data_IF_647180002955
#
_entry.id   IF_647180002955
#
_cell.length_a   1.000
_cell.length_b   1.000
_cell.length_c   1.000
_cell.angle_alpha   90.00
_cell.angle_beta   90.00
_cell.angle_gamma   90.00
#
_symmetry.space_group_name_H-M   'P 1'
#
loop_
_entity.id
_entity.type
_entity.pdbx_description
1 polymer ?
#
# COMPACT_ATOMS: atom_id res chain seq x y z
N UNK A 1 81.06 40.36 24.57
CA UNK A 1 79.67 40.79 24.84
C UNK A 1 79.54 40.61 24.01
N UNK A 2 78.54 39.38 23.74
CA UNK A 2 77.65 39.29 22.96
C UNK A 2 76.76 39.42 21.84
N UNK A 3 76.98 38.83 20.51
CA UNK A 3 76.15 39.14 19.39
C UNK A 3 75.03 38.59 19.24
N UNK A 4 73.82 38.94 19.57
CA UNK A 4 72.51 38.42 19.22
C UNK A 4 72.29 38.64 18.01
N UNK A 5 72.08 37.34 17.32
CA UNK A 5 71.73 37.10 16.04
C UNK A 5 70.48 36.87 16.21
N UNK A 6 69.41 37.80 15.63
CA UNK A 6 67.89 37.02 15.79
C UNK A 6 67.59 36.11 14.55
N UNK A 7 67.55 35.09 14.76
CA UNK A 7 66.39 34.24 13.63
C UNK A 7 65.46 34.22 13.05
N UNK A 8 64.92 34.70 12.59
CA UNK A 8 63.04 34.85 12.25
C UNK A 8 62.67 33.72 11.61
N UNK A 9 61.46 32.91 12.35
CA UNK A 9 61.36 31.89 11.83
C UNK A 9 59.98 32.58 11.21
N UNK A 10 59.72 32.70 9.91
CA UNK A 10 58.72 32.52 9.17
C UNK A 10 57.57 31.42 9.15
N UNK A 11 56.56 31.27 10.26
CA UNK A 11 55.96 29.91 10.18
C UNK A 11 54.67 30.71 8.64
N UNK A 12 54.76 29.89 7.70
CA UNK A 12 53.94 29.85 6.54
C UNK A 12 52.82 29.01 7.45
N UNK A 13 51.96 29.89 7.27
CA UNK A 13 50.55 29.39 7.50
C UNK A 13 49.32 28.94 6.53
N UNK A 14 49.91 27.68 5.81
CA UNK A 14 48.34 27.75 4.85
C UNK A 14 47.44 27.25 5.22
N UNK A 15 46.54 28.48 5.30
CA UNK A 15 45.23 27.97 5.54
C UNK A 15 44.69 27.15 4.61
N UNK A 16 44.75 25.69 4.69
CA UNK A 16 43.85 24.70 4.32
C UNK A 16 42.57 25.52 4.74
N UNK A 17 41.80 26.07 3.98
CA UNK A 17 40.51 26.27 3.80
C UNK A 17 39.93 24.49 3.92
N UNK A 18 38.60 24.29 5.21
CA UNK A 18 37.64 23.24 5.26
C UNK A 18 37.14 22.87 3.77
N UNK A 19 37.91 22.00 3.29
CA UNK A 19 37.07 21.45 1.74
C UNK A 19 36.26 20.65 2.16
N UNK A 20 35.38 20.21 3.51
CA UNK A 20 34.21 19.87 4.07
C UNK A 20 33.28 20.92 3.71
N UNK A 21 33.41 21.90 3.25
CA UNK A 21 31.91 22.86 3.14
C UNK A 21 31.42 22.26 1.64
N UNK A 22 32.04 22.18 0.85
CA UNK A 22 31.86 22.38 -0.91
C UNK A 22 31.22 20.99 -1.11
N UNK A 23 31.70 20.19 -0.62
CA UNK A 23 31.40 19.00 -0.73
C UNK A 23 29.62 18.42 -0.35
N UNK A 24 30.18 18.97 0.96
CA UNK A 24 28.78 18.85 1.87
C UNK A 24 27.24 19.77 1.04
N UNK A 25 27.69 20.90 0.34
CA UNK A 25 26.88 22.10 -0.27
C UNK A 25 26.64 21.28 -1.29
N UNK A 26 27.63 20.24 -2.09
CA UNK A 26 27.20 19.45 -3.45
C UNK A 26 26.26 18.61 -2.87
N UNK A 27 26.48 17.93 -2.21
CA UNK A 27 25.49 16.89 -1.82
C UNK A 27 24.11 17.35 -1.08
N UNK A 28 23.84 18.56 -0.34
CA UNK A 28 22.98 18.58 -0.27
C UNK A 28 21.89 19.16 -1.60
N UNK A 29 22.91 20.39 -2.25
CA UNK A 29 22.40 20.73 -3.37
C UNK A 29 21.98 19.70 -4.94
N UNK A 30 22.42 18.27 -4.52
CA UNK A 30 22.26 17.47 -5.13
C UNK A 30 21.16 16.69 -4.75
N UNK A 31 21.27 16.27 -3.01
CA UNK A 31 19.29 15.61 -3.22
C UNK A 31 18.77 16.58 -3.29
N UNK A 32 18.17 18.03 -2.90
CA UNK A 32 17.25 18.90 -3.24
C UNK A 32 17.26 18.74 -4.78
N UNK A 33 17.83 18.37 -5.65
CA UNK A 33 17.56 18.40 -7.38
C UNK A 33 17.03 17.07 -7.25
N UNK A 34 17.62 15.96 -6.77
CA UNK A 34 16.36 14.76 -6.90
C UNK A 34 15.12 14.77 -6.25
N UNK A 35 15.09 15.37 -4.89
CA UNK A 35 13.51 15.49 -4.57
C UNK A 35 12.91 16.21 -5.67
N UNK A 36 13.41 17.52 -6.44
CA UNK A 36 12.25 18.39 -6.89
C UNK A 36 12.17 17.58 -8.61
N UNK A 37 13.40 16.62 -8.74
CA UNK A 37 12.55 15.64 -10.00
C UNK A 37 11.96 14.76 -9.65
N UNK A 38 11.50 14.24 -8.79
CA UNK A 38 10.71 13.11 -7.98
C UNK A 38 9.72 13.80 -7.80
N UNK A 39 9.20 14.89 -7.09
CA UNK A 39 8.17 15.22 -6.66
C UNK A 39 7.33 15.78 -8.27
N UNK A 40 8.26 15.99 -9.05
CA UNK A 40 7.21 16.51 -10.70
C UNK A 40 6.82 15.48 -11.16
N UNK A 41 7.57 14.14 -10.88
CA UNK A 41 6.98 13.10 -11.19
C UNK A 41 5.60 12.32 -11.10
N UNK A 42 5.64 12.45 -9.32
CA UNK A 42 4.59 12.11 -8.67
C UNK A 42 3.35 13.22 -8.69
N UNK A 43 4.20 14.25 -8.52
CA UNK A 43 3.06 15.24 -8.28
C UNK A 43 2.72 16.27 -10.22
N UNK A 44 2.24 15.20 -11.21
CA UNK A 44 1.38 15.62 -12.42
C UNK A 44 0.87 16.44 -12.62
N UNK A 45 0.96 17.68 -13.42
CA UNK A 45 0.10 18.73 -13.41
C UNK A 45 -1.75 18.17 -13.87
N UNK A 46 -2.46 18.35 -13.55
CA UNK A 46 -3.75 18.27 -14.30
C UNK A 46 -3.66 18.31 -15.81
N UNK A 47 -3.71 17.12 -16.31
CA UNK A 47 -4.04 16.20 -17.74
C UNK A 47 -5.07 16.67 -18.15
N UNK A 48 -6.27 17.55 -19.19
CA UNK A 48 -6.87 17.01 -19.91
C UNK A 48 -7.46 16.09 -20.19
N UNK A 49 -8.21 14.77 -20.17
CA UNK A 49 -8.53 13.49 -20.25
C UNK A 49 -7.48 12.60 -20.44
N UNK A 50 -7.80 11.26 -19.66
CA UNK A 50 -7.43 9.97 -20.16
C UNK A 50 -8.79 9.84 -20.89
N UNK A 51 -8.26 9.34 -22.57
CA UNK A 51 -9.81 9.41 -23.21
C UNK A 51 -9.89 7.77 -22.70
N UNK A 52 -11.10 7.45 -21.73
CA UNK A 52 -11.46 6.33 -21.84
C UNK A 52 -12.37 5.54 -22.76
N UNK A 53 -11.66 4.38 -23.10
CA UNK A 53 -12.68 3.88 -23.83
C UNK A 53 -13.94 3.70 -23.46
N UNK A 54 -15.07 4.04 -24.42
CA UNK A 54 -16.18 4.00 -24.28
C UNK A 54 -17.04 2.94 -24.01
N UNK A 55 -16.24 1.97 -23.04
CA UNK A 55 -17.18 0.62 -22.97
C UNK A 55 -16.43 0.44 -21.37
N UNK A 56 -17.99 0.75 -20.34
CA UNK A 56 -17.48 -0.08 -19.05
C UNK A 56 -17.39 -0.93 -19.02
N UNK A 57 -16.21 -1.52 -18.20
CA UNK A 57 -15.97 -2.80 -17.93
C UNK A 57 -17.74 -3.85 -17.28
N UNK A 58 -17.51 -5.09 -17.70
CA UNK A 58 -18.54 -5.66 -16.80
C UNK A 58 -18.18 -6.29 -15.86
N UNK A 59 -19.02 -5.65 -15.26
CA UNK A 59 -19.16 -6.12 -13.71
C UNK A 59 -19.31 -7.66 -13.37
N UNK A 60 -19.09 -8.05 -12.60
CA UNK A 60 -19.79 -9.67 -12.67
C UNK A 60 -20.85 -9.56 -11.71
N UNK A 61 -21.86 -10.53 -12.34
CA UNK A 61 -23.18 -10.41 -11.71
C UNK A 61 -22.93 -10.76 -9.96
N UNK A 62 -23.92 -9.97 -9.53
CA UNK A 62 -23.76 -10.09 -7.85
C UNK A 62 -25.29 -10.96 -7.82
N UNK A 63 -25.32 -12.21 -7.08
CA UNK A 63 -26.67 -13.19 -6.55
C UNK A 63 -27.64 -11.82 -6.27
N UNK A 64 -28.77 -11.46 -6.87
CA UNK A 64 -29.71 -10.70 -6.74
C UNK A 64 -30.98 -11.15 -5.40
N UNK A 65 -30.42 -12.42 -5.21
CA UNK A 65 -31.54 -13.23 -4.22
C UNK A 65 -31.43 -13.46 -3.01
N UNK A 66 -31.84 -12.83 -1.88
CA UNK A 66 -31.77 -13.97 -0.49
C UNK A 66 -30.91 -12.48 0.10
N UNK A 67 -30.09 -11.86 0.15
CA UNK A 67 -29.08 -10.69 0.95
C UNK A 67 -29.98 -9.23 1.18
N UNK A 68 -30.84 -9.06 0.10
CA UNK A 68 -31.77 -7.89 0.17
C UNK A 68 -32.47 -7.49 1.73
N UNK A 69 -32.42 -9.08 2.75
CA UNK A 69 -33.39 -8.96 4.02
C UNK A 69 -32.36 -9.33 5.25
N UNK A 70 -31.03 -9.53 4.81
CA UNK A 70 -30.20 -9.61 6.50
C UNK A 70 -28.63 -8.81 5.96
N UNK A 71 -28.69 -7.96 5.60
CA UNK A 71 -27.24 -7.26 5.62
C UNK A 71 -27.85 -5.60 5.11
N UNK A 72 -28.69 -5.34 5.64
CA UNK A 72 -28.78 -3.39 5.98
C UNK A 72 -28.01 -3.14 7.22
N UNK A 73 -26.69 -3.93 7.01
CA UNK A 73 -25.81 -3.39 8.71
C UNK A 73 -25.86 -2.12 8.45
N UNK A 74 -26.30 -1.49 8.79
CA UNK A 74 -25.98 0.55 8.88
C UNK A 74 -24.66 1.12 8.90
N UNK A 75 -23.75 0.08 9.04
CA UNK A 75 -22.32 0.73 9.10
C UNK A 75 -21.23 0.16 8.21
N UNK A 76 -21.88 1.02 7.01
CA UNK A 76 -20.46 0.99 6.28
C UNK A 76 -19.81 2.28 6.34
N UNK A 77 -18.35 2.16 6.43
CA UNK A 77 -17.68 3.29 6.31
C UNK A 77 -17.47 3.72 4.93
N UNK A 78 -16.50 5.02 4.70
CA UNK A 78 -16.90 5.44 3.03
C UNK A 78 -15.55 5.92 3.23
N UNK A 79 -14.66 6.23 2.16
CA UNK A 79 -13.34 6.85 1.61
C UNK A 79 -13.88 8.25 1.56
N UNK A 80 -12.98 8.97 1.90
CA UNK A 80 -13.42 10.57 2.08
C UNK A 80 -13.92 11.09 0.60
N UNK A 81 -14.70 11.37 0.28
CA UNK A 81 -15.48 11.91 -1.17
C UNK A 81 -15.36 13.24 -1.39
N UNK A 82 -14.74 13.47 -2.70
CA UNK A 82 -14.23 14.73 -3.19
C UNK A 82 -15.41 15.30 -4.45
N UNK A 83 -16.04 16.43 -4.31
CA UNK A 83 -16.79 17.33 -5.83
C UNK A 83 -15.93 17.33 -6.71
N UNK A 84 -15.18 16.86 -7.33
CA UNK A 84 -14.25 16.84 -9.05
C UNK A 84 -15.61 16.78 -9.89
N UNK A 85 -14.91 18.00 -11.21
CA UNK A 85 -15.51 18.33 -12.30
C UNK A 85 -15.38 16.81 -12.89
N UNK A 86 -16.31 16.56 -13.91
CA UNK A 86 -16.43 15.63 -14.84
C UNK A 86 -15.07 15.71 -15.74
N UNK A 87 -14.47 14.46 -15.61
CA UNK A 87 -13.20 14.30 -16.47
C UNK A 87 -12.01 14.63 -15.61
N UNK A 88 -12.09 14.86 -14.48
CA UNK A 88 -10.87 14.72 -13.60
C UNK A 88 -11.34 13.89 -12.39
N UNK A 89 -9.99 13.79 -11.77
CA UNK A 89 -9.83 12.61 -10.60
C UNK A 89 -9.14 13.29 -9.56
N UNK A 90 -9.51 12.94 -7.99
CA UNK A 90 -8.64 13.21 -7.03
C UNK A 90 -7.57 12.87 -6.82
N UNK A 91 -6.69 13.57 -6.46
CA UNK A 91 -5.39 12.84 -6.27
C UNK A 91 -4.32 13.36 -4.82
N UNK A 92 -3.64 12.43 -3.74
CA UNK A 92 -3.68 13.27 -2.84
C UNK A 92 -1.74 13.71 -3.76
N UNK A 93 -1.71 14.62 -2.88
CA UNK A 93 -0.12 15.44 -3.84
C UNK A 93 0.42 15.02 -2.43
N UNK A 94 2.01 14.27 -2.97
CA UNK A 94 2.97 14.11 -1.97
C UNK A 94 3.88 15.37 -1.90
N UNK A 95 4.66 15.39 -0.60
CA UNK A 95 5.07 16.42 -0.18
C UNK A 95 6.60 16.62 -0.67
N UNK A 96 7.70 17.72 -0.30
CA UNK A 96 8.84 17.08 0.18
C UNK A 96 9.08 16.32 1.55
N UNK A 97 8.61 16.79 2.74
CA UNK A 97 8.76 16.47 3.93
C UNK A 97 7.97 14.54 3.62
N UNK A 98 7.30 14.34 2.74
CA UNK A 98 6.83 12.81 2.68
C UNK A 98 7.89 12.36 2.03
N UNK A 99 8.63 12.48 0.97
CA UNK A 99 9.87 12.12 0.51
C UNK A 99 11.05 11.41 1.47
N UNK A 100 11.01 12.63 2.03
CA UNK A 100 11.97 13.01 3.03
C UNK A 100 12.62 11.72 4.07
N UNK A 101 10.96 11.08 4.78
CA UNK A 101 10.92 10.18 5.87
C UNK A 101 11.50 8.73 5.46
N UNK A 102 11.41 8.62 3.64
CA UNK A 102 11.79 7.21 2.69
C UNK A 102 13.30 7.30 3.07
N UNK A 103 14.14 6.29 3.04
CA UNK A 103 15.40 5.67 3.66
C UNK A 103 15.90 5.99 2.25
N UNK A 104 15.19 5.78 0.99
CA UNK A 104 16.00 7.10 0.00
C UNK A 104 14.68 7.55 -1.32
N UNK A 105 15.26 8.70 -1.68
CA UNK A 105 14.21 9.39 -2.40
C UNK A 105 13.70 7.83 -3.98
N UNK A 106 14.43 7.66 -4.12
CA UNK A 106 13.55 6.40 -4.89
C UNK A 106 13.47 5.05 -4.69
N UNK A 107 13.21 5.04 -2.91
CA UNK A 107 12.20 4.17 -2.32
C UNK A 107 10.80 4.29 -1.82
N UNK A 108 11.00 5.76 -1.73
CA UNK A 108 9.47 6.45 -1.70
C UNK A 108 8.37 6.27 -2.43
N UNK A 109 7.41 5.39 -1.41
CA UNK A 109 6.25 4.50 -2.40
C UNK A 109 6.51 3.21 -2.95
N UNK A 110 7.75 2.75 -2.29
CA UNK A 110 7.78 1.35 -2.74
C UNK A 110 8.06 0.10 -1.40
N UNK A 111 8.01 -0.91 -1.93
CA UNK A 111 7.99 -1.74 -0.93
C UNK A 111 9.23 -2.63 -1.26
N UNK A 112 9.78 -3.50 -0.01
CA UNK A 112 11.30 -4.21 -0.20
C UNK A 112 10.97 -5.58 -0.65
N UNK A 113 11.24 -6.36 -1.56
CA UNK A 113 11.79 -7.74 -1.56
C UNK A 113 11.30 -8.40 -0.66
N UNK A 114 11.34 -7.96 0.73
CA UNK A 114 11.48 -9.45 1.76
C UNK A 114 10.74 -9.26 3.21
N UNK A 115 9.21 -8.48 2.21
CA UNK A 115 8.29 -7.87 3.24
C UNK A 115 6.75 -9.24 2.70
N UNK A 116 7.38 -10.08 2.11
CA UNK A 116 6.22 -11.18 1.53
C UNK A 116 6.05 -12.52 2.31
N UNK A 117 4.88 -12.40 2.79
CA UNK A 117 4.43 -13.63 4.12
C UNK A 117 4.65 -14.85 2.75
N UNK A 118 5.55 -16.29 2.83
CA UNK A 118 5.43 -17.47 2.50
C UNK A 118 4.51 -17.96 3.18
N UNK A 119 3.28 -18.37 2.56
CA UNK A 119 2.50 -19.47 3.31
C UNK A 119 2.98 -20.93 3.26
N UNK A 120 3.22 -21.10 4.48
CA UNK A 120 4.07 -22.47 4.46
C UNK A 120 2.77 -23.37 5.58
N UNK A 121 2.25 -24.49 5.10
CA UNK A 121 1.51 -25.58 5.76
C UNK A 121 1.90 -25.97 6.94
N UNK A 122 1.84 -25.30 8.19
CA UNK A 122 1.67 -26.19 9.02
C UNK A 122 3.07 -26.51 10.15
N UNK A 123 3.63 -25.72 11.10
CA UNK A 123 4.22 -26.26 11.85
C UNK A 123 4.73 -24.97 12.65
N UNK A 124 4.33 -24.89 14.20
CA UNK A 124 5.03 -23.68 15.18
C UNK A 124 6.25 -23.65 14.95
N UNK A 125 7.13 -23.29 13.94
CA UNK A 125 8.59 -22.96 14.22
C UNK A 125 8.82 -21.78 14.62
N UNK A 126 9.34 -21.79 16.27
CA UNK A 126 9.60 -21.38 17.03
C UNK A 126 10.45 -19.68 16.65
N UNK A 127 11.08 -19.48 15.64
CA UNK A 127 11.56 -18.75 14.85
C UNK A 127 10.99 -17.62 13.90
N UNK A 128 10.27 -18.06 13.68
CA UNK A 128 9.61 -16.79 12.47
C UNK A 128 9.33 -15.15 13.27
N UNK A 129 10.41 -15.19 14.04
CA UNK A 129 10.27 -13.39 14.42
C UNK A 129 11.36 -12.92 12.48
N UNK A 130 10.30 -12.69 11.97
CA UNK A 130 10.03 -12.72 10.31
C UNK A 130 10.94 -11.60 10.09
N UNK A 131 12.49 -11.93 10.28
CA UNK A 131 13.67 -10.82 9.46
C UNK A 131 13.54 -9.63 9.31
N UNK A 132 12.59 -9.08 9.81
CA UNK A 132 13.21 -7.61 9.87
C UNK A 132 12.00 -6.49 10.43
N UNK A 133 11.11 -7.52 11.24
CA UNK A 133 10.06 -7.17 12.60
C UNK A 133 8.95 -7.17 12.12
N UNK A 134 8.45 -7.44 10.82
CA UNK A 134 6.69 -7.82 9.85
C UNK A 134 6.32 -8.80 10.48
N UNK A 135 4.86 -8.70 10.76
CA UNK A 135 4.07 -9.70 11.67
C UNK A 135 2.81 -9.89 10.95
N UNK A 136 2.75 -11.50 10.01
CA UNK A 136 1.23 -11.32 9.13
C UNK A 136 0.15 -12.13 9.77
N UNK A 137 -0.92 -12.31 8.86
CA UNK A 137 -1.97 -12.96 9.84
C UNK A 137 -3.10 -12.98 8.44
N UNK A 138 -2.80 -14.05 7.48
CA UNK A 138 -3.73 -14.48 6.55
C UNK A 138 -4.00 -15.66 6.37
N UNK A 139 -5.53 -15.80 5.21
CA UNK A 139 -6.07 -16.87 5.13
C UNK A 139 -5.75 -16.95 3.02
N UNK A 140 -5.94 -18.16 3.09
CA UNK A 140 -5.60 -17.72 0.97
C UNK A 140 -6.70 -19.43 0.65
N UNK A 141 -6.81 -19.09 -0.39
CA UNK A 141 -6.62 -20.05 -1.67
C UNK A 141 -5.88 -20.29 -3.08
N UNK A 142 -5.63 -21.70 -3.31
CA UNK A 142 -4.60 -21.91 -4.20
C UNK A 142 -5.17 -23.02 -4.41
N UNK A 143 -4.50 -23.55 -6.00
CA UNK A 143 -4.54 -24.31 -6.61
C UNK A 143 -5.59 -24.61 -7.77
N UNK A 144 -6.66 -23.38 -7.94
CA UNK A 144 -7.87 -23.38 -8.83
C UNK A 144 -7.02 -21.78 -9.53
N UNK A 145 -7.63 -21.67 -10.64
CA UNK A 145 -7.98 -20.39 -11.19
C UNK A 145 -8.79 -19.37 -11.02
N UNK A 146 -8.39 -18.60 -10.81
CA UNK A 146 -9.60 -17.12 -10.04
C UNK A 146 -9.53 -15.72 -10.72
N UNK A 147 -10.79 -15.16 -10.76
CA UNK A 147 -10.91 -14.19 -11.72
C UNK A 147 -11.38 -13.17 -10.87
N UNK A 148 -11.57 -13.08 -9.91
CA UNK A 148 -11.62 -11.33 -9.15
C UNK A 148 -11.47 -12.46 -7.00
N UNK A 149 -11.45 -11.39 -7.06
CA UNK A 149 -12.01 -11.62 -5.38
C UNK A 149 -12.28 -10.47 -4.55
N UNK A 150 -13.59 -10.99 -3.59
CA UNK A 150 -14.19 -10.10 -2.79
C UNK A 150 -13.68 -9.55 -1.47
N UNK A 151 -13.47 -8.67 -0.81
CA UNK A 151 -12.82 -8.66 0.71
C UNK A 151 -13.80 -7.87 1.24
N UNK A 152 -14.42 -8.22 2.08
CA UNK A 152 -15.19 -7.09 3.38
C UNK A 152 -14.33 -7.08 4.60
N UNK A 153 -14.12 -5.72 5.10
CA UNK A 153 -12.77 -5.11 5.60
C UNK A 153 -13.41 -4.38 6.70
N UNK A 154 -13.09 -5.08 8.38
CA UNK A 154 -13.63 -3.98 8.91
C UNK A 154 -12.58 -3.02 9.30
N UNK A 155 -13.00 -1.76 9.60
CA UNK A 155 -11.87 -0.37 9.60
C UNK A 155 -11.46 -0.01 11.25
N UNK A 156 -10.08 -0.07 11.23
CA UNK A 156 -10.01 0.55 12.41
C UNK A 156 -8.65 1.40 12.61
N UNK A 157 -8.38 2.25 13.74
CA UNK A 157 -7.48 3.21 13.80
C UNK A 157 -6.36 2.56 14.82
N UNK A 158 -5.45 1.67 14.11
CA UNK A 158 -4.65 0.96 15.17
C UNK A 158 -3.53 2.18 15.49
N UNK A 159 -2.81 1.90 16.68
CA UNK A 159 -2.43 3.24 17.08
C UNK A 159 -0.13 2.45 16.86
N UNK A 160 0.28 3.55 15.67
CA UNK A 160 1.61 3.32 15.72
C UNK A 160 2.55 3.73 16.16
N UNK A 161 3.37 3.40 16.79
CA UNK A 161 4.25 3.81 17.47
C UNK A 161 5.33 4.74 17.08
N UNK A 162 6.32 3.96 16.42
CA UNK A 162 7.57 4.49 15.44
C UNK A 162 7.03 4.63 13.76
N UNK A 163 7.44 6.05 13.25
CA UNK A 163 6.94 6.37 12.18
C UNK A 163 7.35 5.59 10.67
N UNK A 164 8.39 4.97 11.31
CA UNK A 164 8.62 3.15 10.47
C UNK A 164 8.03 2.16 10.18
N UNK A 165 7.06 2.33 11.32
CA UNK A 165 6.09 0.89 11.27
C UNK A 165 4.82 1.53 10.96
N UNK A 166 3.78 0.64 10.16
CA UNK A 166 3.01 0.52 9.77
C UNK A 166 1.91 -1.04 9.83
N UNK A 167 0.65 -0.74 9.89
CA UNK A 167 -0.59 -1.79 10.07
C UNK A 167 -1.20 -1.90 8.79
N UNK A 168 -1.64 -2.71 8.04
CA UNK A 168 -2.94 -2.98 7.16
C UNK A 168 -3.36 -4.00 6.89
N UNK A 169 -4.66 -4.19 6.68
CA UNK A 169 -5.85 -5.14 6.43
C UNK A 169 -6.26 -5.17 4.44
N UNK A 170 -5.81 -6.05 3.94
CA UNK A 170 -6.09 -6.43 2.53
C UNK A 170 -6.87 -7.65 1.79
N UNK A 171 -6.52 -7.69 0.69
CA UNK A 171 -7.16 -8.74 -0.17
C UNK A 171 -5.42 -8.96 -1.09
N UNK A 172 -5.10 -9.89 -1.88
CA UNK A 172 -3.82 -9.59 -2.30
C UNK A 172 -4.09 -10.65 -3.71
N UNK A 173 -4.69 -10.62 -4.92
CA UNK A 173 -4.53 -11.24 -6.04
C UNK A 173 -3.35 -11.72 -6.64
N UNK A 174 -2.33 -12.71 -6.31
CA UNK A 174 -1.52 -13.28 -6.70
C UNK A 174 -1.08 -14.43 -8.17
N UNK A 175 -0.56 -14.31 -8.52
CA UNK A 175 -0.05 -15.28 -9.87
C UNK A 175 1.79 -15.42 -9.78
N UNK A 176 2.27 -16.54 -10.26
CA UNK A 176 4.08 -16.41 -10.44
C UNK A 176 4.73 -17.40 -9.20
N UNK A 177 5.55 -16.95 -9.06
CA UNK A 177 6.29 -17.73 -7.77
C UNK A 177 7.19 -16.40 -6.57
N UNK A 178 7.08 -17.00 -5.58
CA UNK A 178 6.88 -15.69 -4.27
C UNK A 178 8.88 -15.86 -4.28
N UNK A 179 9.95 -16.34 -5.08
CA UNK A 179 10.74 -16.60 -5.06
C UNK A 179 11.53 -15.77 -5.82
N UNK A 180 10.59 -15.38 -7.38
CA UNK A 180 11.39 -14.38 -7.74
C UNK A 180 10.79 -14.22 -9.64
N UNK A 181 9.56 -13.78 -9.49
CA UNK A 181 8.67 -13.39 -10.31
C UNK A 181 7.25 -13.27 -10.11
N UNK A 182 6.54 -13.29 -9.21
CA UNK A 182 5.37 -12.90 -8.23
C UNK A 182 4.58 -11.61 -8.84
N UNK A 183 3.85 -11.61 -9.23
CA UNK A 183 2.77 -10.84 -9.56
C UNK A 183 1.89 -10.21 -8.83
N UNK A 184 1.71 -9.67 -8.09
CA UNK A 184 1.10 -9.35 -7.15
C UNK A 184 -0.01 -7.73 -7.20
N UNK A 185 -1.43 -7.75 -6.99
CA UNK A 185 -2.41 -6.48 -6.60
C UNK A 185 -3.18 -6.74 -5.65
N UNK A 186 -2.46 -5.94 -4.90
CA UNK A 186 -3.11 -5.09 -3.35
C UNK A 186 -4.09 -4.66 -3.32
N UNK A 187 -4.89 -4.68 -2.74
CA UNK A 187 -5.68 -3.56 -1.85
C UNK A 187 -6.56 -3.59 -0.85
N UNK A 188 -6.74 -2.58 -0.09
CA UNK A 188 -7.33 -2.59 1.42
C UNK A 188 -7.13 -0.76 2.23
N UNK A 189 -7.08 -1.11 3.30
CA UNK A 189 -6.66 -0.14 4.47
C UNK A 189 -5.54 0.01 4.95
N UNK A 190 -4.62 1.15 5.23
CA UNK A 190 -3.31 1.19 6.29
C UNK A 190 -3.81 2.46 6.80
N UNK A 191 -2.31 2.16 7.95
CA UNK A 191 -1.83 3.29 8.57
C UNK A 191 -0.50 3.26 8.43
N UNK A 192 0.11 4.56 7.50
CA UNK A 192 1.78 4.25 7.17
C UNK A 192 2.19 5.44 7.19
N UNK A 193 2.63 5.82 8.70
CA UNK A 193 3.01 7.54 8.57
C UNK A 193 4.32 7.60 7.92
N UNK A 194 5.33 6.79 7.26
CA UNK A 194 6.68 6.84 6.69
C UNK A 194 6.10 7.39 5.19
N UNK A 195 5.00 6.43 4.67
CA UNK A 195 3.94 7.12 3.57
C UNK A 195 3.19 8.03 3.67
N UNK A 196 2.54 8.19 4.53
CA UNK A 196 1.50 9.71 4.30
C UNK A 196 1.52 10.75 5.28
N UNK A 197 2.64 11.01 6.27
CA UNK A 197 3.29 11.35 6.91
C UNK A 197 2.15 11.92 8.47
N UNK A 198 0.75 11.55 8.38
CA UNK A 198 -0.06 11.40 9.53
C UNK A 198 -0.45 9.38 9.76
N UNK A 199 -0.95 9.34 10.89
CA UNK A 199 -1.28 8.12 11.62
C UNK A 199 -3.03 7.71 10.64
N UNK A 200 -3.69 8.35 9.89
CA UNK A 200 -4.77 8.49 9.19
C UNK A 200 -5.16 6.53 8.76
N UNK A 201 -6.16 6.12 8.96
CA UNK A 201 -6.36 5.24 8.29
C UNK A 201 -7.21 5.69 6.34
N UNK A 202 -6.32 4.73 6.06
CA UNK A 202 -6.40 5.63 4.23
C UNK A 202 -6.87 4.27 3.99
N UNK A 203 -7.35 4.76 2.51
CA UNK A 203 -7.17 3.27 1.15
C UNK A 203 -6.06 3.48 0.35
N UNK A 204 -5.82 2.30 0.15
CA UNK A 204 -4.75 1.88 -0.25
C UNK A 204 -4.79 0.89 -1.60
N UNK A 205 -3.67 1.12 -2.71
CA UNK A 205 -3.68 -0.06 -3.46
C UNK A 205 -1.91 -0.10 -3.45
N UNK A 206 -1.45 -1.23 -3.47
CA UNK A 206 0.06 -1.87 -4.27
C UNK A 206 -0.26 -2.90 -5.55
N UNK A 207 1.26 -2.41 -6.30
CA UNK A 207 0.60 -4.00 -7.38
C UNK A 207 2.37 -3.99 -7.85
N UNK A 208 2.52 -5.20 -8.28
CA UNK A 208 4.15 -5.76 -8.69
C UNK A 208 4.19 -6.46 -9.76
N UNK A 209 5.08 -6.57 -10.67
CA UNK A 209 5.01 -7.49 -11.79
C UNK A 209 6.38 -8.33 -11.59
N UNK A 210 6.92 -8.30 -10.74
CA UNK A 210 8.29 -9.13 -10.09
C UNK A 210 9.14 -9.05 -8.74
N UNK A 211 8.08 -9.74 -8.28
CA UNK A 211 8.32 -9.77 -6.85
C UNK A 211 8.92 -8.72 -5.86
N UNK A 212 8.41 -7.20 -6.63
CA UNK A 212 8.62 -6.27 -5.51
C UNK A 212 10.40 -6.10 -5.81
N UNK A 213 10.69 -6.41 -7.13
CA UNK A 213 12.02 -5.89 -7.33
C UNK A 213 12.29 -4.88 -7.54
N UNK A 214 12.09 -4.36 -8.71
CA UNK A 214 12.26 -2.78 -9.81
C UNK A 214 10.40 -2.35 -10.09
N UNK A 215 9.72 -3.03 -9.76
CA UNK A 215 8.48 -2.46 -10.05
C UNK A 215 7.33 -2.52 -9.05
N UNK A 216 6.28 -1.57 -9.64
CA UNK A 216 5.28 -1.33 -8.31
C UNK A 216 5.75 -0.23 -7.29
N UNK A 217 4.64 0.70 -7.12
CA UNK A 217 4.61 1.20 -6.03
C UNK A 217 2.82 1.30 -5.60
N UNK A 218 2.64 2.20 -4.09
CA UNK A 218 1.94 2.73 -3.75
C UNK A 218 1.02 3.80 -4.58
N UNK A 219 -0.51 3.59 -4.68
CA UNK A 219 -1.67 4.16 -5.11
C UNK A 219 -0.81 4.95 -6.56
N UNK A 220 -1.47 6.19 -6.84
CA UNK A 220 -0.75 6.93 -7.59
C UNK A 220 0.63 7.53 -7.90
N UNK A 221 1.94 6.49 -7.08
CA UNK A 221 3.07 7.24 -7.12
C UNK A 221 4.28 6.71 -8.16
N UNK A 222 3.20 6.06 -8.95
CA UNK A 222 3.96 5.41 -10.27
C UNK A 222 3.03 4.74 -11.12
N UNK A 223 3.38 4.86 -12.58
CA UNK A 223 2.40 4.44 -13.89
C UNK A 223 1.99 3.06 -13.27
N UNK A 224 0.75 2.44 -13.23
CA UNK A 224 0.27 1.30 -13.30
C UNK A 224 -1.14 1.34 -13.03
N UNK A 225 -1.36 1.31 -11.84
CA UNK A 225 -3.30 1.62 -11.70
C UNK A 225 -3.85 2.81 -12.24
N UNK A 226 -4.59 2.64 -13.11
CA UNK A 226 -5.75 3.68 -13.77
C UNK A 226 -6.67 4.23 -13.23
N UNK A 227 -6.77 5.34 -11.80
CA UNK A 227 -7.67 5.72 -11.24
C UNK A 227 -9.20 6.59 -12.56
N UNK A 228 -10.34 5.86 -12.42
CA UNK A 228 -10.92 6.69 -13.39
C UNK A 228 -12.39 7.45 -12.38
N UNK A 229 -12.33 7.05 -11.29
CA UNK A 229 -13.87 7.67 -10.45
C UNK A 229 -12.83 8.89 -9.88
N UNK A 230 -14.28 9.76 -10.26
CA UNK A 230 -13.90 11.07 -9.37
C UNK A 230 -14.34 11.98 -8.39
N UNK A 231 -14.73 10.90 -7.06
CA UNK A 231 -15.22 10.89 -6.19
C UNK A 231 -14.21 10.37 -5.00
N UNK A 232 -13.51 9.13 -5.25
CA UNK A 232 -12.63 8.69 -4.22
C UNK A 232 -11.46 8.72 -4.69
N UNK A 233 -10.39 9.45 -4.20
CA UNK A 233 -8.98 9.10 -4.27
C UNK A 233 -8.42 8.05 -3.22
N UNK A 234 -7.06 7.85 -4.33
CA UNK A 234 -6.18 6.87 -3.74
C UNK A 234 -5.62 7.79 -2.31
N UNK A 235 -5.38 6.82 -1.47
CA UNK A 235 -4.97 7.86 -0.10
C UNK A 235 -5.97 8.36 0.38
N UNK A 236 -6.98 8.48 0.15
CA UNK A 236 -8.19 9.29 1.21
C UNK A 236 -8.60 7.94 2.47
N UNK A 237 -8.31 9.04 3.20
CA UNK A 237 -9.17 8.42 4.91
C UNK A 237 -10.07 8.07 4.55
N UNK A 238 -10.16 7.27 5.74
CA UNK A 238 -12.16 6.16 5.87
C UNK A 238 -12.27 6.85 6.99
N UNK A 239 -13.89 6.92 7.05
CA UNK A 239 -14.27 6.94 8.02
C UNK A 239 -15.80 6.65 7.88
N UNK A 240 -16.80 6.54 9.31
CA UNK A 240 -16.17 6.12 10.33
C UNK A 240 -15.66 4.76 10.40
N UNK A 241 -14.61 4.66 11.70
CA UNK A 241 -13.58 4.06 12.01
C UNK A 241 -14.45 3.16 12.90
N UNK A 242 -14.17 1.66 13.32
CA UNK A 242 -14.52 0.76 14.43
C UNK A 242 -14.07 1.29 15.37
N UNK A 243 -14.53 1.04 16.87
CA UNK A 243 -14.34 1.14 18.51
C UNK A 243 -14.57 0.04 18.82
N UNK A 244 -13.34 -0.49 20.25
CA UNK A 244 -13.47 -1.45 20.78
C UNK A 244 -14.66 -1.76 21.53
N UNK A 245 -15.75 -2.53 21.75
CA UNK A 245 -17.14 -2.74 22.55
C UNK A 245 -17.69 -1.79 21.83
N UNK A 246 -18.27 -0.95 20.71
CA UNK A 246 -18.51 -0.02 20.06
C UNK A 246 -19.07 -0.42 18.33
N UNK A 247 -19.31 0.63 18.08
CA UNK A 247 -20.18 0.50 16.73
C UNK A 247 -18.80 0.11 15.65
N UNK A 248 -18.92 -0.84 14.69
CA UNK A 248 -17.88 -1.56 13.94
C UNK A 248 -18.18 -1.09 12.54
N UNK A 249 -17.39 -0.88 11.64
CA UNK A 249 -17.51 -0.53 10.27
C UNK A 249 -16.79 -1.06 9.92
N UNK A 250 -17.47 -1.67 8.39
CA UNK A 250 -16.78 -2.54 7.22
C UNK A 250 -16.78 -1.53 5.85
N UNK A 251 -15.22 -1.73 5.17
CA UNK A 251 -15.43 -1.54 3.76
C UNK A 251 -15.64 -3.18 3.05
N UNK A 252 -15.82 -3.12 1.97
CA UNK A 252 -16.16 -3.51 0.69
C UNK A 252 -15.14 -3.45 -0.29
N UNK A 253 -14.06 -4.16 -0.68
CA UNK A 253 -13.28 -4.17 -2.20
C UNK A 253 -13.57 -5.12 -2.95
N UNK A 254 -14.07 -5.26 -4.07
CA UNK A 254 -13.93 -6.24 -5.59
C UNK A 254 -12.84 -5.96 -6.25
N UNK A 255 -12.00 -6.74 -6.51
CA UNK A 255 -10.92 -6.54 -7.69
C UNK A 255 -11.32 -7.77 -8.68
N UNK A 256 -11.82 -7.85 -9.87
CA UNK A 256 -11.80 -8.74 -10.42
C UNK A 256 -11.05 -8.16 -11.93
N UNK A 257 -11.20 -9.75 -12.74
CA UNK A 257 -10.71 -9.37 -14.22
C UNK A 257 -11.48 -9.36 -14.95
N UNK A 258 -11.44 -8.31 -16.12
CA UNK A 258 -12.61 -7.96 -16.85
C UNK A 258 -12.10 -8.95 -18.36
N UNK A 259 -13.17 -9.96 -18.52
CA UNK A 259 -13.27 -10.99 -19.78
C UNK A 259 -12.68 -10.32 -21.71
N UNK A 260 -13.34 -9.33 -21.32
CA UNK A 260 -13.13 -8.48 -22.62
C UNK A 260 -11.62 -7.94 -22.72
N UNK A 261 -10.86 -6.82 -22.04
CA UNK A 261 -9.69 -6.02 -22.33
C UNK A 261 -8.83 -6.87 -21.11
N UNK A 262 -9.39 -8.18 -20.41
CA UNK A 262 -8.06 -8.69 -19.86
C UNK A 262 -7.39 -7.54 -18.49
N UNK A 263 -8.24 -6.44 -18.85
CA UNK A 263 -7.28 -5.38 -17.37
C UNK A 263 -8.47 -6.06 -15.96
N UNK A 264 -7.23 -5.78 -14.72
CA UNK A 264 -7.53 -6.14 -13.28
C UNK A 264 -8.94 -4.63 -13.19
N UNK A 265 -9.61 -4.37 -12.64
CA UNK A 265 -10.66 -3.39 -12.27
C UNK A 265 -10.82 -3.64 -10.16
N UNK A 266 -10.89 -2.61 -9.81
CA UNK A 266 -11.16 -2.29 -8.36
C UNK A 266 -12.00 -1.68 -8.36
N UNK A 267 -13.30 -1.70 -7.76
CA UNK A 267 -14.07 -1.48 -7.13
C UNK A 267 -14.35 -1.15 -5.40
N UNK A 268 -15.09 -0.18 -4.83
CA UNK A 268 -14.70 0.30 -3.42
C UNK A 268 -16.60 0.51 -3.51
N UNK A 269 -17.00 -0.42 -1.67
CA UNK A 269 -18.40 -0.87 -1.61
C UNK A 269 -19.00 -1.51 -2.94
N UNK A 270 -20.23 -1.21 -2.81
CA UNK A 270 -21.13 -1.17 -4.51
C UNK A 270 -21.54 -0.36 -5.33
N UNK A 271 -20.95 0.71 -5.42
CA UNK A 271 -20.99 1.97 -6.19
C UNK A 271 -19.79 2.55 -6.63
N UNK A 272 -18.49 2.13 -6.35
CA UNK A 272 -17.61 3.21 -6.76
C UNK A 272 -16.39 2.24 -7.39
N UNK A 273 -16.89 2.10 -8.57
CA UNK A 273 -15.59 1.68 -9.84
C UNK A 273 -14.58 2.42 -9.31
N UNK A 274 -12.96 1.94 -9.24
CA UNK A 274 -12.20 3.24 -8.39
C UNK A 274 -11.13 3.51 -9.64
N UNK A 275 -10.71 2.53 -10.58
CA UNK A 275 -9.48 2.20 -11.19
C UNK A 275 -9.53 0.36 -11.56
N UNK A 276 -8.44 0.85 -12.73
CA UNK A 276 -7.90 -0.95 -12.93
C UNK A 276 -6.23 -0.89 -13.53
N UNK A 277 -5.95 -2.04 -13.30
CA UNK A 277 -4.55 -2.14 -13.58
C UNK A 277 -4.38 -2.66 -15.37
N UNK A 278 -3.38 -2.13 -15.96
CA UNK A 278 -3.77 -2.58 -17.60
C UNK A 278 -3.12 -4.17 -17.73
N UNK A 279 -3.70 -4.96 -17.97
CA UNK A 279 -3.71 -6.64 -18.63
C UNK A 279 -2.04 -6.53 -18.97
N UNK A 280 -1.36 -5.73 -19.49
CA UNK A 280 0.12 -5.49 -19.78
C UNK A 280 1.03 -5.73 -19.14
N UNK A 281 0.76 -5.09 -17.43
CA UNK A 281 1.27 -5.11 -16.29
C UNK A 281 1.87 -6.22 -15.90
N UNK A 282 1.02 -7.14 -16.08
CA UNK A 282 1.05 -8.61 -15.42
C UNK A 282 1.62 -9.82 -16.74
N UNK A 283 2.40 -10.77 -16.18
CA UNK A 283 2.65 -12.07 -16.91
C UNK A 283 1.93 -12.88 -16.42
N UNK A 284 1.98 -13.28 -14.71
CA UNK A 284 1.25 -14.53 -14.43
C UNK A 284 0.01 -14.02 -13.97
N UNK A 285 -0.44 -12.86 -13.88
CA UNK A 285 -1.92 -12.06 -13.51
C UNK A 285 -2.65 -11.84 -15.11
N UNK A 286 -2.48 -12.41 -16.46
CA UNK A 286 -2.13 -12.26 -17.21
C UNK A 286 -3.64 -13.02 -18.02
N UNK A 287 -3.26 -14.05 -18.06
CA UNK A 287 -5.05 -14.75 -17.87
C UNK A 287 -5.97 -15.19 -16.68
N UNK A 288 -5.42 -15.83 -15.52
CA UNK A 288 -6.18 -15.46 -14.13
C UNK A 288 -4.72 -15.47 -12.91
N UNK A 289 -5.04 -15.44 -11.68
CA UNK A 289 -4.76 -15.54 -10.90
C UNK A 289 -4.58 -16.60 -10.25
N UNK A 290 -3.64 -17.37 -9.53
CA UNK A 290 -3.47 -18.57 -9.36
C UNK A 290 -3.80 -18.47 -7.55
N UNK A 291 -3.49 -17.16 -6.62
CA UNK A 291 -3.59 -17.53 -5.43
C UNK A 291 -4.13 -16.69 -5.21
N UNK A 292 -5.38 -16.21 -4.17
CA UNK A 292 -5.53 -15.13 -3.41
C UNK A 292 -5.70 -15.41 -2.05
N UNK A 293 -4.94 -14.17 -1.40
CA UNK A 293 -4.95 -13.80 0.45
C UNK A 293 -5.62 -13.18 0.86
N UNK A 294 -6.09 -13.00 1.95
CA UNK A 294 -7.05 -11.76 2.62
C UNK A 294 -5.79 -12.13 3.97
N UNK A 295 -6.16 -10.91 4.80
CA UNK A 295 -5.34 -10.60 5.73
C UNK A 295 -4.76 -9.41 6.16
N UNK A 296 -3.95 -9.45 7.34
CA UNK A 296 -2.75 -8.19 7.54
C UNK A 296 -1.90 -8.40 7.75
N UNK A 297 -1.03 -7.34 7.88
CA UNK A 297 0.43 -7.37 8.30
C UNK A 297 0.98 -5.74 9.17
N UNK A 298 1.64 -6.35 10.35
CA UNK A 298 2.46 -5.30 10.83
C UNK A 298 3.58 -5.44 10.67
N UNK A 299 4.21 -4.20 10.77
CA UNK A 299 5.64 -3.54 11.19
C UNK A 299 5.86 -3.31 12.92
N UNK A 300 6.59 -4.38 12.97
CA UNK A 300 7.27 -3.70 14.73
C UNK A 300 8.64 -3.46 14.66
N UNK A 301 9.01 -2.36 15.28
CA UNK A 301 10.32 -2.03 15.14
C UNK A 301 11.14 -2.11 16.57
N UNK A 302 10.13 -2.06 17.69
CA UNK A 302 11.35 -2.60 19.17
C UNK A 302 12.04 -3.62 19.47
N UNK A 303 13.10 -3.81 19.97
CA UNK A 303 14.31 -4.63 20.43
C UNK A 303 13.97 -5.73 21.58
N UNK A 304 12.76 -5.75 22.32
CA UNK A 304 12.57 -6.85 23.18
C UNK A 304 11.55 -7.41 23.32
N UNK A 305 10.97 -7.75 21.84
CA UNK A 305 10.21 -8.78 21.44
C UNK A 305 9.00 -8.51 22.44
N UNK A 306 8.35 -7.16 23.46
CA UNK A 306 7.44 -7.05 23.70
C UNK A 306 6.43 -6.38 22.92
N UNK A 307 5.70 -7.51 22.14
CA UNK A 307 4.35 -6.81 21.44
C UNK A 307 4.01 -5.97 22.68
N UNK A 308 3.92 -4.83 21.88
CA UNK A 308 3.25 -3.50 23.01
C UNK A 308 1.33 -4.23 22.75
N UNK A 309 0.93 -3.88 24.15
CA UNK A 309 -0.39 -4.77 24.39
C UNK A 309 -1.55 -4.21 22.89
N UNK A 310 -1.46 -5.17 21.98
CA UNK A 310 -2.28 -5.24 21.19
C UNK A 310 -2.34 -6.51 20.25
N UNK A 311 -3.10 -7.10 21.12
CA UNK A 311 -3.15 -8.41 20.56
C UNK A 311 -3.91 -8.57 19.25
N UNK A 312 -3.27 -8.18 18.33
CA UNK A 312 -4.41 -9.03 16.47
C UNK A 312 -4.70 -10.49 16.69
N UNK A 313 -5.87 -10.40 16.30
CA UNK A 313 -7.06 -11.43 16.48
C UNK A 313 -7.87 -11.86 15.01
N UNK A 314 -7.05 -11.99 14.34
CA UNK A 314 -7.94 -11.97 12.65
C UNK A 314 -8.88 -13.30 12.66
N UNK A 315 -9.87 -12.94 12.40
CA UNK A 315 -10.70 -13.44 12.50
C UNK A 315 -11.27 -13.53 10.78
N UNK A 316 -11.35 -14.81 10.20
CA UNK A 316 -11.44 -15.06 8.31
C UNK A 316 -12.58 -16.23 8.26
N UNK A 317 -13.29 -15.81 7.42
CA UNK A 317 -14.61 -16.26 6.88
C UNK A 317 -14.52 -16.44 5.62
N UNK A 318 -14.29 -17.61 5.14
CA UNK A 318 -14.24 -18.12 4.04
C UNK A 318 -15.28 -18.46 3.38
N UNK A 319 -16.10 -17.78 2.32
CA UNK A 319 -17.28 -18.24 1.59
C UNK A 319 -17.60 -17.87 0.09
N UNK A 320 -17.03 -19.13 -0.76
CA UNK A 320 -16.79 -19.32 -1.85
C UNK A 320 -18.25 -19.37 -2.77
N UNK A 321 -18.62 -18.26 -3.41
CA UNK A 321 -20.15 -18.42 -4.37
C UNK A 321 -20.05 -18.98 -5.27
N UNK A 322 -20.92 -20.12 -5.41
CA UNK A 322 -21.15 -21.15 -6.21
C UNK A 322 -21.02 -20.67 -8.04
N UNK A 323 -21.57 -19.51 -7.64
CA UNK A 323 -22.55 -19.12 -8.75
C UNK A 323 -21.33 -17.93 -9.70
N UNK A 324 -20.43 -17.76 -9.03
CA UNK A 324 -19.52 -16.51 -9.75
C UNK A 324 -18.27 -16.84 -10.08
N UNK A 325 -17.12 -16.71 -11.22
CA UNK A 325 -16.07 -16.61 -10.99
C UNK A 325 -15.34 -16.48 -9.96
N UNK A 326 -15.76 -14.73 -9.79
CA UNK A 326 -14.77 -14.70 -8.23
C UNK A 326 -15.33 -15.20 -7.27
N UNK A 327 -13.45 -15.92 -6.78
CA UNK A 327 -13.88 -16.39 -4.62
C UNK A 327 -13.98 -14.99 -4.68
N UNK A 328 -15.49 -14.90 -3.75
CA UNK A 328 -16.07 -14.20 -2.81
C UNK A 328 -15.23 -14.90 -1.34
N UNK A 329 -15.25 -14.09 -0.85
CA UNK A 329 -14.65 -14.50 0.99
C UNK A 329 -15.40 -13.46 1.73
N UNK A 330 -16.26 -13.17 2.34
CA UNK A 330 -16.63 -11.99 3.18
C UNK A 330 -15.69 -12.36 4.42
N UNK A 331 -14.41 -11.64 4.63
CA UNK A 331 -13.55 -11.15 5.44
C UNK A 331 -14.40 -10.40 6.62
N UNK A 332 -13.97 -10.66 7.80
CA UNK A 332 -14.00 -9.71 8.79
C UNK A 332 -13.34 -9.79 9.42
N UNK A 333 -12.06 -8.93 9.52
CA UNK A 333 -10.76 -9.23 9.93
C UNK A 333 -10.85 -7.66 11.56
N UNK A 334 -11.05 -8.80 12.41
CA UNK A 334 -11.20 -8.24 14.33
C UNK A 334 -10.48 -7.38 14.43
N UNK A 335 -9.79 -6.27 15.01
CA UNK A 335 -8.80 -5.93 15.76
C UNK A 335 -9.30 -5.76 17.00
N UNK A 336 -8.60 -6.99 18.10
CA UNK A 336 -8.83 -6.29 19.84
C UNK A 336 -7.83 -5.80 20.14
N UNK A 337 -7.82 -4.54 20.21
CA UNK A 337 -7.26 -3.28 21.17
C UNK A 337 -7.50 -3.83 22.67
N UNK A 338 -6.76 -5.43 23.33
CA UNK A 338 -6.93 -5.89 24.82
C UNK A 338 -6.02 -4.20 25.36
N UNK A 339 -6.90 -3.45 26.32
CA UNK A 339 -6.37 -2.89 27.46
C UNK A 339 -5.26 -3.70 28.51
#
# INVERSE_FOLDING_TARGET
MDMKVRVGFWLVFLFMAPVFGAAARSGVARRNLEVRRHLSRVNKPSVKSIKLSSRRAVQPEQESGQERDRAKANNSAVAYEWEMPRGNIPIRRTREEDMLRASSIKAYGKKIHKSIPRPTSVAPEPDLITQNGHQHAIAYVEGDQYYGAKATINVWDPKIQQSNEFSLSQLWILGGSFASDLNSIEAGWQVSPDLYGDNNTRLFTYWTSDAYQATGCYNLLCSGFIQINNEIAMGASIYPLSSYRSSQYDISILVWKDPKEGNWWMQFGNDYVLGYWPAFLFSYLSDSASMIEWGGEVVNSESDGSTPLHKWAVAISLRRDSVSPVTSGTFRLWMNQTT
#
